data_IF_318767642147
#
_entry.id   IF_318767642147
#
_cell.length_a   1.000
_cell.length_b   1.000
_cell.length_c   1.000
_cell.angle_alpha   90.00
_cell.angle_beta   90.00
_cell.angle_gamma   90.00
#
_symmetry.space_group_name_H-M   'P 1'
#
loop_
_entity.id
_entity.type
_entity.pdbx_description
1 polymer ?
#
# COMPACT_ATOMS: atom_id res chain seq x y z
N UNK A 1 -17.22 58.44 -16.39
CA UNK A 1 -17.12 58.79 -14.86
C UNK A 1 -16.49 57.53 -14.25
N UNK A 2 -15.01 57.84 -14.42
CA UNK A 2 -14.14 56.65 -13.66
C UNK A 2 -13.99 56.69 -12.05
N UNK A 3 -14.90 55.53 -11.31
CA UNK A 3 -14.62 55.34 -9.62
C UNK A 3 -13.01 55.56 -10.08
N UNK A 4 -12.25 55.99 -8.65
CA UNK A 4 -11.28 55.68 -7.99
C UNK A 4 -10.87 54.44 -7.19
N UNK A 5 -10.77 52.95 -7.48
CA UNK A 5 -10.63 52.10 -6.80
C UNK A 5 -9.93 52.36 -5.59
N UNK A 6 -10.28 52.44 -4.11
CA UNK A 6 -9.75 52.89 -3.44
C UNK A 6 -8.71 51.36 -2.92
N UNK A 7 -7.56 51.75 -2.27
CA UNK A 7 -6.61 50.87 -1.97
C UNK A 7 -6.88 50.59 -0.38
N UNK A 8 -7.92 49.17 -0.32
CA UNK A 8 -7.65 49.20 0.92
C UNK A 8 -6.63 48.12 1.56
N UNK A 9 -5.98 49.32 2.38
CA UNK A 9 -4.96 48.78 2.72
C UNK A 9 -4.95 47.60 3.79
N UNK A 10 -3.84 46.58 3.59
CA UNK A 10 -4.41 45.51 4.69
C UNK A 10 -4.18 45.63 5.84
N UNK A 11 -5.14 45.17 6.55
CA UNK A 11 -4.94 45.53 8.73
C UNK A 11 -3.56 44.96 8.85
N UNK A 12 -2.64 45.74 9.86
CA UNK A 12 -1.45 45.23 10.41
C UNK A 12 -1.58 44.25 11.15
N UNK A 13 -0.88 42.91 10.44
CA UNK A 13 -1.00 41.52 11.19
C UNK A 13 -0.37 41.54 12.91
N UNK A 14 -1.31 41.67 13.43
CA UNK A 14 -1.08 42.23 15.28
C UNK A 14 -0.20 40.26 15.44
N UNK A 15 0.63 40.01 15.23
CA UNK A 15 1.37 38.61 15.75
C UNK A 15 1.26 38.82 17.08
N UNK A 16 1.14 37.67 17.68
CA UNK A 16 0.54 37.24 19.61
C UNK A 16 2.08 37.69 19.96
N UNK A 17 2.40 37.73 21.05
CA UNK A 17 4.06 38.36 21.79
C UNK A 17 4.49 36.89 21.67
N UNK A 18 5.54 36.41 21.43
CA UNK A 18 6.26 35.42 21.06
C UNK A 18 6.22 34.74 22.68
N UNK A 19 6.04 32.96 22.89
CA UNK A 19 6.05 32.77 24.32
C UNK A 19 7.03 33.01 25.37
N UNK A 20 6.95 33.29 26.49
CA UNK A 20 7.65 34.05 27.83
C UNK A 20 8.93 32.38 27.64
N UNK A 21 8.12 31.72 27.26
CA UNK A 21 9.21 30.40 27.18
C UNK A 21 9.99 30.29 26.79
N UNK A 22 10.43 31.32 25.51
CA UNK A 22 11.97 31.46 24.82
C UNK A 22 12.87 32.17 25.39
N UNK A 23 12.41 32.76 26.73
CA UNK A 23 13.12 33.15 28.16
C UNK A 23 14.06 32.18 28.82
N UNK A 24 15.29 31.78 28.90
CA UNK A 24 15.90 30.32 29.33
C UNK A 24 16.09 29.26 28.56
N UNK A 25 16.01 29.15 26.85
CA UNK A 25 15.84 27.84 26.43
C UNK A 25 17.36 27.99 26.65
N UNK A 26 17.83 26.40 27.75
CA UNK A 26 19.23 26.01 27.52
C UNK A 26 19.05 25.11 26.30
N UNK A 27 20.01 26.22 25.84
CA UNK A 27 20.71 25.14 24.57
C UNK A 27 21.78 24.24 25.07
N UNK A 28 22.20 22.90 24.35
CA UNK A 28 22.97 22.25 24.62
C UNK A 28 24.46 22.50 24.17
N UNK A 29 24.90 22.26 24.95
CA UNK A 29 26.81 22.59 24.35
C UNK A 29 26.90 22.10 22.85
N UNK A 30 28.05 22.65 22.54
CA UNK A 30 27.95 22.93 20.66
C UNK A 30 28.04 21.66 20.61
N UNK A 31 26.85 21.04 19.91
CA UNK A 31 27.41 20.29 18.71
C UNK A 31 28.96 19.93 17.58
N UNK A 32 29.29 20.86 17.66
CA UNK A 32 30.16 21.33 16.62
C UNK A 32 31.62 20.18 16.50
N UNK A 33 31.81 19.13 15.50
CA UNK A 33 32.95 18.67 15.61
C UNK A 33 34.31 19.61 15.54
N UNK A 34 35.45 19.27 16.76
CA UNK A 34 36.81 20.00 16.25
C UNK A 34 37.02 19.77 14.92
N UNK A 35 37.07 18.62 14.47
CA UNK A 35 37.58 18.09 13.10
C UNK A 35 36.67 19.56 11.77
N UNK A 36 35.57 19.58 12.24
CA UNK A 36 34.84 20.59 10.93
C UNK A 36 35.27 22.22 11.66
N UNK A 37 36.62 22.66 12.25
CA UNK A 37 37.11 23.46 12.62
C UNK A 37 37.91 24.29 11.59
N UNK A 38 37.71 25.62 10.58
CA UNK A 38 37.94 26.10 9.42
C UNK A 38 39.78 26.20 9.31
N UNK A 39 40.69 25.54 10.91
CA UNK A 39 41.64 25.62 10.84
C UNK A 39 42.34 23.59 10.62
N UNK A 40 41.64 23.06 10.79
CA UNK A 40 41.59 21.81 9.93
C UNK A 40 41.11 21.15 8.82
N UNK A 41 40.09 21.95 8.24
CA UNK A 41 39.11 21.65 6.95
C UNK A 41 38.81 23.64 6.46
N UNK A 42 39.45 23.18 5.13
CA UNK A 42 38.62 23.75 4.16
C UNK A 42 37.22 24.37 3.69
N UNK A 43 36.69 25.24 3.68
CA UNK A 43 35.45 25.39 3.21
C UNK A 43 34.76 24.43 2.50
N UNK A 44 35.54 24.38 1.22
CA UNK A 44 34.85 23.21 0.06
C UNK A 44 35.25 21.98 0.63
N UNK A 45 35.97 21.81 1.50
CA UNK A 45 36.28 20.30 2.11
C UNK A 45 35.36 19.79 3.06
N UNK A 46 34.87 20.96 4.01
CA UNK A 46 33.79 21.03 4.67
C UNK A 46 32.26 20.57 4.21
N UNK A 47 32.02 21.47 3.08
CA UNK A 47 31.09 20.84 2.50
C UNK A 47 30.80 20.06 1.58
N UNK A 48 31.83 19.27 0.97
CA UNK A 48 31.92 17.94 0.30
C UNK A 48 32.18 16.93 1.60
N UNK A 49 32.48 17.08 2.52
CA UNK A 49 32.54 15.66 3.57
C UNK A 49 30.87 15.81 4.41
N UNK A 50 29.75 16.49 3.80
CA UNK A 50 28.82 17.00 5.03
C UNK A 50 27.95 16.42 3.57
N UNK A 51 28.08 16.94 2.22
CA UNK A 51 26.94 16.43 1.29
C UNK A 51 28.01 15.05 0.78
N UNK A 52 28.79 14.42 0.92
CA UNK A 52 28.92 12.85 1.25
C UNK A 52 28.17 12.43 2.64
N UNK A 53 28.13 12.77 2.98
CA UNK A 53 27.47 12.34 4.66
C UNK A 53 25.84 12.36 4.37
N UNK A 54 25.34 13.41 3.62
CA UNK A 54 24.12 13.61 4.00
C UNK A 54 23.25 12.74 2.61
N UNK A 55 24.34 12.19 1.59
CA UNK A 55 24.06 11.34 0.47
C UNK A 55 23.63 12.50 -0.75
N UNK A 56 23.90 13.78 -0.50
CA UNK A 56 23.66 14.70 -2.01
C UNK A 56 24.73 13.84 -2.56
N UNK A 57 23.56 13.86 -4.18
CA UNK A 57 24.19 13.27 -5.21
C UNK A 57 24.52 11.79 -5.48
N UNK A 58 23.81 11.02 -4.39
CA UNK A 58 23.98 9.99 -4.54
C UNK A 58 22.15 9.81 -4.95
N UNK A 59 22.12 8.80 -6.01
CA UNK A 59 20.73 8.54 -6.61
C UNK A 59 19.62 7.95 -5.19
N UNK A 60 18.13 8.61 -5.57
CA UNK A 60 17.51 8.18 -4.64
C UNK A 60 17.03 6.80 -4.45
N UNK A 61 16.49 5.95 -3.74
CA UNK A 61 15.71 4.68 -3.58
C UNK A 61 14.97 4.15 -4.85
N UNK A 62 14.12 5.60 -5.23
CA UNK A 62 13.16 5.72 -6.44
C UNK A 62 14.00 5.45 -7.78
N UNK A 63 15.49 5.94 -7.65
CA UNK A 63 16.04 6.30 -9.01
C UNK A 63 16.86 4.70 -9.13
N UNK A 64 17.54 4.28 -7.96
CA UNK A 64 18.12 3.15 -7.94
C UNK A 64 17.18 1.56 -8.07
N UNK A 65 16.20 1.42 -7.88
CA UNK A 65 14.89 0.73 -8.21
C UNK A 65 14.56 0.89 -9.65
N UNK A 66 14.63 1.98 -10.12
CA UNK A 66 14.51 2.92 -11.61
C UNK A 66 15.92 2.19 -12.08
N UNK A 67 17.06 1.66 -11.96
CA UNK A 67 18.28 1.56 -12.51
C UNK A 67 17.98 -0.12 -12.44
N UNK A 68 17.60 -0.63 -12.02
CA UNK A 68 17.08 -2.48 -11.81
C UNK A 68 16.66 -2.61 -13.42
N UNK A 69 17.27 -3.77 -13.94
CA UNK A 69 16.56 -4.16 -15.03
C UNK A 69 15.31 -5.12 -15.51
N UNK A 70 14.75 -4.38 -15.46
CA UNK A 70 13.22 -5.41 -15.61
C UNK A 70 13.44 -6.84 -15.57
N UNK A 71 12.62 -7.57 -14.51
CA UNK A 71 13.08 -9.12 -14.82
C UNK A 71 11.91 -9.44 -16.16
N UNK A 72 11.32 -9.00 -16.58
CA UNK A 72 10.28 -9.07 -17.88
C UNK A 72 10.09 -7.98 -18.45
N UNK A 73 10.72 -8.19 -19.55
CA UNK A 73 10.52 -7.22 -20.94
C UNK A 73 9.59 -6.58 -21.26
N UNK A 74 8.77 -5.65 -21.34
CA UNK A 74 7.79 -4.92 -22.21
C UNK A 74 7.94 -5.45 -23.37
N UNK A 75 7.42 -6.31 -24.46
CA UNK A 75 7.26 -6.44 -25.42
C UNK A 75 6.96 -5.07 -26.19
N UNK A 76 6.89 -4.83 -27.22
CA UNK A 76 7.26 -3.60 -28.22
C UNK A 76 5.68 -3.72 -28.63
N UNK A 77 5.02 -2.09 -28.26
CA UNK A 77 3.58 -2.22 -28.62
C UNK A 77 3.10 -2.60 -30.29
N UNK A 78 2.06 -2.93 -30.12
CA UNK A 78 1.73 -3.76 -31.39
C UNK A 78 1.85 -4.99 -32.04
N UNK A 79 3.09 -5.50 -31.27
CA UNK A 79 4.09 -6.32 -32.17
C UNK A 79 2.91 -8.02 -31.50
N UNK A 80 3.37 -9.11 -32.26
CA UNK A 80 2.69 -9.88 -32.07
C UNK A 80 3.53 -10.80 -30.86
N UNK A 81 4.87 -10.74 -30.35
CA UNK A 81 5.27 -11.09 -29.08
C UNK A 81 4.31 -10.30 -28.09
N UNK A 82 3.72 -9.14 -27.88
CA UNK A 82 2.82 -8.33 -27.27
C UNK A 82 1.36 -9.20 -26.83
N UNK A 83 0.89 -9.64 -27.90
CA UNK A 83 -0.27 -10.29 -28.23
C UNK A 83 -0.25 -11.37 -27.52
N UNK A 84 0.70 -12.36 -27.93
CA UNK A 84 0.97 -13.55 -27.85
C UNK A 84 0.79 -13.84 -25.76
N UNK A 85 2.05 -12.28 -25.74
CA UNK A 85 2.00 -12.55 -24.18
C UNK A 85 0.55 -11.98 -23.57
N UNK A 86 0.25 -11.24 -24.47
CA UNK A 86 -1.23 -11.04 -23.72
C UNK A 86 -2.50 -12.25 -23.60
N UNK A 87 -2.70 -12.74 -24.48
CA UNK A 87 -3.59 -14.02 -24.77
C UNK A 87 -2.63 -15.37 -23.44
N UNK A 88 -1.59 -15.17 -23.10
CA UNK A 88 -1.29 -16.08 -22.10
C UNK A 88 -1.74 -15.75 -21.14
N UNK A 89 -1.51 -14.59 -20.72
CA UNK A 89 -2.17 -14.05 -19.11
C UNK A 89 -3.51 -14.04 -18.98
N UNK A 90 -3.93 -13.96 -20.11
CA UNK A 90 -5.73 -13.80 -20.41
C UNK A 90 -5.89 -15.40 -19.85
N UNK A 91 -5.69 -16.21 -20.16
CA UNK A 91 -5.45 -17.90 -20.65
C UNK A 91 -5.21 -17.98 -18.84
N UNK A 92 -4.35 -17.89 -18.39
CA UNK A 92 -4.27 -18.38 -16.58
C UNK A 92 -5.15 -17.69 -15.91
N UNK A 93 -5.20 -16.20 -15.99
CA UNK A 93 -6.34 -15.64 -15.44
C UNK A 93 -7.63 -16.35 -15.37
N UNK A 94 -7.92 -16.63 -16.31
CA UNK A 94 -9.62 -17.83 -17.03
C UNK A 94 -9.26 -18.80 -16.03
N UNK A 95 -8.38 -19.64 -16.22
CA UNK A 95 -7.73 -21.09 -15.97
C UNK A 95 -8.04 -20.78 -14.09
N UNK A 96 -7.21 -19.64 -13.37
CA UNK A 96 -7.25 -19.80 -11.78
C UNK A 96 -8.47 -19.24 -11.30
N UNK A 97 -9.19 -18.25 -12.31
CA UNK A 97 -11.02 -17.97 -11.72
C UNK A 97 -11.49 -19.52 -11.76
N UNK A 98 -11.72 -20.30 -13.13
CA UNK A 98 -12.32 -21.42 -12.96
C UNK A 98 -11.55 -22.26 -12.23
N UNK A 99 -10.06 -22.40 -11.43
CA UNK A 99 -9.94 -23.50 -10.22
C UNK A 99 -10.62 -22.77 -8.99
N UNK A 100 -10.74 -21.62 -9.32
CA UNK A 100 -11.19 -20.65 -8.22
C UNK A 100 -13.30 -21.42 -7.43
N UNK A 101 -13.31 -21.24 -8.43
CA UNK A 101 -14.90 -21.47 -8.93
C UNK A 101 -15.42 -23.03 -8.60
N UNK A 102 -14.62 -23.56 -9.04
CA UNK A 102 -14.52 -25.37 -8.85
C UNK A 102 -14.33 -25.50 -6.96
N UNK A 103 -13.63 -25.20 -7.03
CA UNK A 103 -13.08 -25.12 -5.50
C UNK A 103 -14.20 -24.55 -4.66
N UNK A 104 -14.48 -23.46 -4.72
CA UNK A 104 -16.26 -23.26 -4.00
C UNK A 104 -17.34 -23.94 -4.37
N UNK A 105 -17.49 -24.71 -5.35
CA UNK A 105 -18.62 -25.15 -5.96
C UNK A 105 -18.27 -26.82 -4.58
N UNK A 106 -16.88 -27.33 -4.65
CA UNK A 106 -16.61 -28.46 -4.26
C UNK A 106 -17.30 -27.96 -2.35
N UNK A 107 -16.94 -27.00 -1.91
CA UNK A 107 -16.85 -26.74 -0.17
C UNK A 107 -18.19 -26.54 -0.31
N UNK A 108 -18.89 -25.91 -1.21
CA UNK A 108 -20.42 -25.73 -0.57
C UNK A 108 -20.78 -27.02 -0.97
N UNK A 109 -20.62 -28.41 -2.14
CA UNK A 109 -21.23 -29.33 -2.01
C UNK A 109 -21.01 -30.08 -1.10
N UNK A 110 -20.01 -30.40 0.15
CA UNK A 110 -19.48 -30.91 1.33
C UNK A 110 -20.22 -30.47 2.46
N UNK A 111 -20.50 -28.85 2.39
CA UNK A 111 -20.75 -28.24 3.58
C UNK A 111 -22.59 -28.84 3.21
N UNK A 112 -23.32 -28.79 2.28
CA UNK A 112 -24.39 -29.80 1.88
C UNK A 112 -24.58 -30.84 2.26
N UNK A 113 -23.59 -31.77 1.71
CA UNK A 113 -23.45 -33.20 2.17
C UNK A 113 -23.34 -33.30 3.73
N UNK A 114 -22.59 -32.78 4.19
CA UNK A 114 -22.35 -33.06 6.00
C UNK A 114 -23.96 -32.31 6.68
N UNK A 115 -24.75 -31.74 5.63
CA UNK A 115 -26.04 -31.39 6.59
C UNK A 115 -27.12 -32.62 6.47
N UNK A 116 -26.81 -33.42 4.74
CA UNK A 116 -27.26 -34.52 5.06
C UNK A 116 -27.08 -36.28 5.81
N UNK A 117 -26.24 -35.62 6.29
CA UNK A 117 -25.79 -36.42 7.34
C UNK A 117 -26.52 -36.31 8.27
N UNK A 118 -26.74 -35.23 8.67
CA UNK A 118 -27.38 -34.71 9.98
C UNK A 118 -29.00 -34.80 9.90
N UNK A 119 -29.64 -36.06 9.00
CA UNK A 119 -31.32 -36.48 9.29
C UNK A 119 -31.08 -36.67 10.97
N UNK A 120 -32.22 -36.06 11.24
CA UNK A 120 -33.13 -36.33 12.33
C UNK A 120 -33.40 -37.22 12.54
N UNK A 121 -33.21 -38.17 13.68
CA UNK A 121 -34.18 -39.61 13.65
C UNK A 121 -35.69 -38.80 13.72
N UNK A 122 -36.18 -39.52 12.70
CA UNK A 122 -37.96 -39.45 13.23
C UNK A 122 -38.21 -40.38 14.20
N UNK A 123 -38.25 -39.31 15.57
CA UNK A 123 -39.13 -40.21 16.95
C UNK A 123 -40.71 -39.75 16.97
N UNK A 124 -41.05 -41.07 16.16
CA UNK A 124 -42.20 -41.04 15.93
C UNK A 124 -42.61 -42.35 17.28
N UNK A 125 -43.93 -41.98 18.23
CA UNK A 125 -44.37 -42.74 19.34
C UNK A 125 -45.39 -43.80 18.45
N UNK A 126 -46.03 -43.32 17.63
CA UNK A 126 -47.07 -43.69 16.48
C UNK A 126 -46.71 -44.91 16.25
N UNK A 127 -46.60 -46.07 16.58
CA UNK A 127 -46.48 -47.75 15.61
C UNK A 127 -46.96 -47.45 14.38
N UNK A 128 -48.39 -47.41 14.42
CA UNK A 128 -49.09 -47.34 12.90
C UNK A 128 -48.57 -46.33 11.88
N UNK A 129 -48.11 -44.93 11.75
CA UNK A 129 -47.59 -44.21 11.46
C UNK A 129 -46.12 -44.67 10.53
N UNK A 130 -45.00 -45.63 11.91
CA UNK A 130 -43.91 -46.47 11.32
C UNK A 130 -44.39 -47.20 10.39
N UNK A 131 -45.39 -47.62 10.99
CA UNK A 131 -45.56 -48.82 9.68
C UNK A 131 -46.05 -48.88 8.48
N UNK A 132 -46.81 -47.91 8.39
CA UNK A 132 -47.35 -47.20 7.35
C UNK A 132 -46.19 -46.83 6.27
N UNK A 133 -45.23 -45.87 6.85
CA UNK A 133 -43.77 -45.38 6.43
C UNK A 133 -42.93 -46.82 5.41
N UNK A 134 -43.44 -47.67 6.22
CA UNK A 134 -42.18 -48.55 5.62
C UNK A 134 -42.94 -49.85 5.03
N UNK A 135 -44.05 -49.50 4.45
CA UNK A 135 -44.90 -50.48 3.42
C UNK A 135 -44.99 -49.66 2.12
N UNK A 136 -44.19 -48.65 1.58
CA UNK A 136 -44.28 -47.48 0.41
C UNK A 136 -45.72 -47.64 -0.16
N UNK A 137 -45.96 -47.28 -1.46
CA UNK A 137 -47.87 -47.04 -2.20
C UNK A 137 -47.44 -48.61 -2.03
#
# INVERSE_FOLDING_TARGET
TDTPHALEYAPPDVRSPSPTSSVGSSHPEDQTSLSDSEGMLSQPQFEQKWESRIGLGQPSHRELDAMKDPLITRPTPGSEEEKMAFERILRNLRHEVNLLHENEMFEQTILRGSKAAAGTPVYTRDIDAIMNSMMGP
#
